data_IF_460371926478
#
_entry.id   IF_460371926478
#
_cell.length_a   1.000
_cell.length_b   1.000
_cell.length_c   1.000
_cell.angle_alpha   90.00
_cell.angle_beta   90.00
_cell.angle_gamma   90.00
#
_symmetry.space_group_name_H-M   'P 1'
#
loop_
_entity.id
_entity.type
_entity.pdbx_description
1 polymer ?
#
# COMPACT_ATOMS: atom_id res chain seq x y z
N UNK A 1 -19.06 -32.65 27.84
CA UNK A 1 -18.79 -31.19 27.16
C UNK A 1 -18.29 -30.72 28.44
N UNK A 2 -17.27 -30.82 28.21
CA UNK A 2 -16.79 -30.13 29.93
C UNK A 2 -16.20 -28.51 29.57
N UNK A 3 -16.96 -27.71 30.09
CA UNK A 3 -16.81 -26.13 30.01
C UNK A 3 -15.17 -25.96 30.61
N UNK A 4 -14.08 -25.57 29.40
CA UNK A 4 -12.92 -25.01 29.85
C UNK A 4 -12.92 -23.82 30.68
N UNK A 5 -12.78 -23.71 31.56
CA UNK A 5 -12.89 -22.81 32.57
C UNK A 5 -11.80 -21.62 31.91
N UNK A 6 -11.99 -20.77 31.48
CA UNK A 6 -11.29 -19.50 31.08
C UNK A 6 -11.08 -18.89 32.40
N UNK A 7 -10.01 -19.41 32.47
CA UNK A 7 -8.95 -18.94 33.81
C UNK A 7 -8.49 -16.74 33.48
N UNK A 8 -9.62 -16.18 33.92
CA UNK A 8 -9.09 -14.58 33.65
C UNK A 8 -8.24 -14.34 34.12
N UNK A 9 -7.01 -14.06 33.88
CA UNK A 9 -5.63 -14.08 34.25
C UNK A 9 -6.27 -12.50 34.89
N UNK A 10 -5.76 -12.08 36.29
CA UNK A 10 -5.90 -10.69 36.74
C UNK A 10 -4.73 -9.83 36.08
N UNK A 11 -5.43 -8.42 36.11
CA UNK A 11 -4.55 -7.25 35.37
C UNK A 11 -3.12 -7.68 35.78
N UNK A 12 -3.03 -7.31 37.30
CA UNK A 12 -1.71 -7.28 37.06
C UNK A 12 -0.79 -8.08 37.39
N UNK A 13 -1.36 -9.47 36.88
CA UNK A 13 -0.16 -10.95 36.44
C UNK A 13 0.17 -10.46 34.89
N UNK A 14 -0.96 -9.92 34.19
CA UNK A 14 -0.61 -9.43 33.18
C UNK A 14 0.59 -8.07 33.00
N UNK A 15 0.41 -7.36 33.90
CA UNK A 15 1.24 -6.44 33.87
C UNK A 15 3.21 -7.17 34.06
N UNK A 16 3.08 -7.89 35.05
CA UNK A 16 3.91 -8.58 35.69
C UNK A 16 4.80 -9.44 34.32
N UNK A 17 3.61 -10.11 33.68
CA UNK A 17 3.92 -11.08 32.30
C UNK A 17 4.82 -10.19 31.28
N UNK A 18 3.91 -8.84 30.82
CA UNK A 18 4.79 -8.09 30.16
C UNK A 18 5.68 -7.14 30.64
N UNK A 19 6.30 -7.73 31.31
CA UNK A 19 7.78 -7.15 31.91
C UNK A 19 8.17 -5.97 31.31
N UNK A 20 8.47 -4.74 32.06
CA UNK A 20 9.64 -3.79 31.77
C UNK A 20 10.46 -3.59 30.06
N UNK A 21 9.08 -4.00 29.75
CA UNK A 21 9.28 -3.47 27.75
C UNK A 21 8.98 -2.12 27.39
N UNK A 22 8.17 -1.36 28.66
CA UNK A 22 8.66 0.20 28.75
C UNK A 22 10.03 0.81 28.79
N UNK A 23 11.26 0.25 28.80
CA UNK A 23 12.39 0.60 29.07
C UNK A 23 12.71 1.22 27.50
N UNK A 24 12.04 0.62 26.42
CA UNK A 24 12.63 1.40 25.06
C UNK A 24 11.46 2.33 25.10
N UNK A 25 11.95 4.17 25.08
CA UNK A 25 11.40 5.11 24.97
C UNK A 25 11.51 5.41 23.54
N UNK A 26 10.33 4.65 22.60
CA UNK A 26 9.98 5.33 21.83
C UNK A 26 10.20 7.00 21.53
N UNK A 27 11.08 7.38 20.26
CA UNK A 27 10.80 8.48 20.26
C UNK A 27 9.73 8.87 19.59
N UNK A 28 8.48 9.86 20.37
CA UNK A 28 7.40 10.24 20.05
C UNK A 28 7.28 11.05 19.67
N UNK A 29 6.36 11.69 18.59
CA UNK A 29 6.18 13.00 17.60
C UNK A 29 5.55 13.99 18.22
N UNK A 30 5.33 15.31 18.33
CA UNK A 30 4.24 15.71 18.35
C UNK A 30 3.00 15.20 18.52
N UNK A 31 2.10 15.36 19.67
CA UNK A 31 1.24 14.38 19.89
C UNK A 31 1.11 12.97 19.92
N UNK A 32 2.04 12.52 20.74
CA UNK A 32 1.95 10.65 21.12
C UNK A 32 2.48 9.63 19.65
N UNK A 33 2.50 9.88 18.70
CA UNK A 33 2.74 9.25 17.64
C UNK A 33 3.88 8.53 17.69
N UNK A 34 4.12 7.33 17.38
CA UNK A 34 5.65 7.15 17.48
C UNK A 34 6.41 7.64 16.41
N UNK A 35 7.99 8.05 15.88
CA UNK A 35 8.23 8.18 15.01
C UNK A 35 8.86 7.40 14.25
N UNK A 36 8.69 7.63 12.92
CA UNK A 36 9.01 6.27 12.03
C UNK A 36 9.98 6.55 11.73
N UNK A 37 10.90 5.02 11.70
CA UNK A 37 12.32 5.27 11.44
C UNK A 37 12.56 5.83 10.20
N UNK A 38 13.47 6.51 10.46
CA UNK A 38 14.09 7.31 9.07
C UNK A 38 14.41 6.53 8.09
N UNK A 39 14.80 5.20 8.05
CA UNK A 39 15.30 4.24 6.91
C UNK A 39 14.24 3.70 6.29
N UNK A 40 13.29 3.16 6.92
CA UNK A 40 11.58 3.32 6.77
C UNK A 40 11.01 4.51 6.00
N UNK A 41 11.17 5.39 6.60
CA UNK A 41 10.50 6.86 5.96
C UNK A 41 11.04 6.79 5.03
N UNK A 42 12.25 6.79 4.20
CA UNK A 42 13.01 7.32 2.96
C UNK A 42 12.35 5.82 2.38
N UNK A 43 13.08 4.65 2.82
CA UNK A 43 12.28 3.47 1.74
C UNK A 43 11.06 3.57 1.49
N UNK A 44 9.61 4.10 2.19
CA UNK A 44 8.56 4.19 1.63
C UNK A 44 8.64 5.79 0.68
N UNK A 45 9.19 6.71 0.68
CA UNK A 45 9.31 7.28 0.16
C UNK A 45 9.98 6.95 -1.40
N UNK A 46 11.11 6.28 -1.37
CA UNK A 46 11.49 5.70 -2.92
C UNK A 46 10.34 4.40 -3.42
N UNK A 47 9.80 3.84 -2.63
CA UNK A 47 8.68 2.89 -2.98
C UNK A 47 7.82 3.53 -3.81
N UNK A 48 7.22 4.95 -3.28
CA UNK A 48 6.04 5.76 -3.56
C UNK A 48 6.57 6.37 -5.47
N UNK A 49 8.49 6.88 -5.12
CA UNK A 49 8.42 7.36 -6.75
C UNK A 49 8.57 6.34 -7.33
N UNK A 50 8.71 5.06 -7.50
CA UNK A 50 8.91 4.05 -8.26
C UNK A 50 7.81 3.91 -8.93
N UNK A 51 6.57 3.18 -7.84
CA UNK A 51 5.43 2.99 -8.61
C UNK A 51 4.79 4.31 -9.18
N UNK A 52 4.90 5.53 -8.97
CA UNK A 52 4.56 7.18 -9.75
C UNK A 52 4.85 7.12 -10.94
N UNK A 53 6.49 6.76 -11.26
CA UNK A 53 6.91 6.38 -12.53
C UNK A 53 6.82 5.33 -13.65
N UNK A 54 6.49 4.12 -12.58
CA UNK A 54 5.85 3.02 -13.35
C UNK A 54 4.30 3.68 -14.34
N UNK A 55 3.53 4.28 -13.45
CA UNK A 55 2.14 4.97 -13.38
C UNK A 55 2.40 5.69 -14.86
N UNK A 56 3.46 6.94 -14.26
CA UNK A 56 3.79 7.35 -15.89
C UNK A 56 4.11 7.06 -17.06
N UNK A 57 5.12 5.78 -16.97
CA UNK A 57 5.50 5.15 -17.70
C UNK A 57 4.10 4.40 -18.48
N UNK A 58 3.32 4.01 -17.66
CA UNK A 58 2.09 3.23 -18.85
C UNK A 58 1.05 4.46 -19.54
N UNK A 59 0.89 5.22 -18.58
CA UNK A 59 0.36 6.79 -19.59
C UNK A 59 0.98 7.31 -20.46
N UNK A 60 2.32 7.58 -20.95
CA UNK A 60 3.61 7.78 -21.86
C UNK A 60 3.35 6.68 -22.77
N UNK A 61 3.63 5.55 -22.37
CA UNK A 61 3.40 4.52 -23.11
C UNK A 61 1.99 4.74 -24.17
N UNK A 62 1.09 4.97 -23.84
CA UNK A 62 -0.12 5.34 -24.49
C UNK A 62 -0.39 6.86 -24.83
N UNK A 63 0.34 7.69 -24.94
CA UNK A 63 0.92 8.69 -25.73
C UNK A 63 -0.27 9.68 -25.05
N UNK A 64 -0.63 9.09 -23.91
CA UNK A 64 -1.58 10.40 -23.46
C UNK A 64 -0.92 11.26 -22.49
N UNK A 65 -1.66 12.31 -22.52
CA UNK A 65 -1.71 13.68 -21.46
C UNK A 65 -2.35 13.60 -20.42
N UNK A 66 -1.88 14.05 -19.37
CA UNK A 66 -2.73 14.06 -17.68
C UNK A 66 -4.21 14.52 -18.28
N UNK A 67 -4.39 15.03 -19.09
CA UNK A 67 -5.52 15.57 -19.22
C UNK A 67 -6.58 14.58 -19.56
N UNK A 68 -5.78 14.12 -20.65
CA UNK A 68 -6.97 13.03 -21.85
C UNK A 68 -6.73 11.47 -20.87
N UNK A 69 -5.62 11.01 -20.02
CA UNK A 69 -5.79 9.99 -18.87
C UNK A 69 -6.80 10.01 -18.01
N UNK A 70 -6.82 10.82 -17.45
CA UNK A 70 -7.63 11.72 -16.34
C UNK A 70 -9.07 11.78 -17.06
N UNK A 71 -9.04 12.50 -18.35
CA UNK A 71 -10.82 12.23 -18.34
C UNK A 71 -11.45 11.07 -18.72
N UNK A 72 -10.39 10.40 -20.07
CA UNK A 72 -10.92 8.88 -20.15
C UNK A 72 -10.62 8.13 -18.84
N UNK A 73 -10.43 8.57 -17.66
CA UNK A 73 -10.83 7.64 -16.56
C UNK A 73 -11.65 7.61 -15.84
N UNK A 74 -12.57 9.40 -16.02
CA UNK A 74 -13.53 9.73 -15.49
C UNK A 74 -13.12 10.54 -14.27
N UNK A 75 -11.16 10.64 -14.44
CA UNK A 75 -11.07 11.53 -12.96
C UNK A 75 -11.26 13.04 -12.54
N UNK A 76 -11.42 13.53 -11.95
CA UNK A 76 -11.84 14.71 -11.46
C UNK A 76 -11.04 15.47 -12.19
N UNK A 77 -9.53 15.31 -11.73
CA UNK A 77 -8.38 16.78 -12.52
C UNK A 77 -7.83 15.72 -13.11
N UNK A 78 -6.79 16.45 -14.19
CA UNK A 78 -4.95 16.31 -14.52
C UNK A 78 -4.26 16.17 -12.82
N UNK A 79 -4.68 17.57 -12.74
CA UNK A 79 -3.81 17.60 -11.38
C UNK A 79 -3.89 15.93 -10.09
N UNK A 80 -5.48 15.45 -10.06
CA UNK A 80 -5.38 14.65 -9.28
C UNK A 80 -4.79 13.29 -9.53
N UNK A 81 -4.95 13.02 -11.11
CA UNK A 81 -3.67 12.30 -11.90
C UNK A 81 -2.40 12.21 -11.51
N UNK A 82 -1.82 13.38 -11.36
CA UNK A 82 -0.68 13.38 -11.03
C UNK A 82 0.04 13.88 -9.79
N UNK A 83 -1.02 13.67 -8.88
CA UNK A 83 -1.01 13.04 -7.56
C UNK A 83 -0.37 11.82 -7.27
N UNK A 84 -1.28 10.96 -7.94
CA UNK A 84 -1.02 9.89 -8.45
C UNK A 84 0.38 9.22 -8.70
N UNK A 85 0.62 9.53 -9.64
CA UNK A 85 2.31 9.74 -10.25
C UNK A 85 3.42 9.99 -9.64
N UNK A 86 3.11 10.90 -8.51
CA UNK A 86 4.26 11.43 -7.69
C UNK A 86 3.71 11.30 -5.99
N UNK A 87 2.66 11.39 -5.43
CA UNK A 87 2.53 11.92 -4.09
C UNK A 87 1.55 10.99 -2.98
N UNK A 88 0.79 9.99 -4.06
CA UNK A 88 0.00 9.08 -3.16
C UNK A 88 -0.21 7.82 -4.22
N UNK A 89 -0.80 6.84 -3.64
CA UNK A 89 -1.22 6.20 -4.17
C UNK A 89 -2.75 6.00 -4.80
N UNK A 90 -3.89 5.26 -5.53
CA UNK A 90 -4.79 5.36 -5.91
C UNK A 90 -6.08 4.63 -5.38
N UNK A 91 -6.77 5.15 -4.99
CA UNK A 91 -7.81 3.87 -4.55
C UNK A 91 -8.91 3.22 -5.77
N UNK A 92 -8.91 1.66 -5.30
CA UNK A 92 -9.19 0.63 -5.96
C UNK A 92 -10.17 1.51 -7.27
N UNK A 93 -11.05 2.45 -6.90
CA UNK A 93 -12.39 2.63 -8.52
C UNK A 93 -11.04 3.13 -9.08
N UNK A 94 -10.02 4.46 -9.25
CA UNK A 94 -9.09 4.78 -9.41
C UNK A 94 -8.24 4.02 -10.49
N UNK A 95 -7.80 2.82 -9.45
CA UNK A 95 -6.78 1.50 -10.33
C UNK A 95 -8.08 1.06 -11.37
N UNK A 96 -9.08 0.42 -10.66
CA UNK A 96 -10.11 -0.31 -11.75
C UNK A 96 -10.48 0.85 -13.01
N UNK A 97 -10.38 2.07 -12.91
CA UNK A 97 -11.07 3.68 -14.00
C UNK A 97 -9.63 3.71 -15.11
N UNK A 98 -8.17 3.55 -14.43
CA UNK A 98 -6.74 3.78 -14.82
C UNK A 98 -6.43 2.39 -16.27
N UNK A 99 -6.36 1.30 -15.16
CA UNK A 99 -6.23 -0.43 -15.95
C UNK A 99 -6.85 -0.41 -17.56
N UNK A 100 -7.65 -0.27 -17.95
CA UNK A 100 -8.50 -0.49 -19.41
C UNK A 100 -7.56 0.69 -20.36
N UNK A 101 -7.76 2.51 -19.76
CA UNK A 101 -7.08 3.46 -20.18
C UNK A 101 -5.48 3.36 -20.38
N UNK A 102 -4.88 2.32 -19.50
CA UNK A 102 -3.54 1.83 -19.98
C UNK A 102 -3.13 0.29 -20.76
N UNK A 103 -4.58 0.17 -20.95
CA UNK A 103 -4.61 -1.31 -21.55
C UNK A 103 -3.78 -2.43 -20.52
N UNK A 104 -3.77 -2.20 -19.29
CA UNK A 104 -2.75 -3.11 -18.23
C UNK A 104 -3.85 -4.09 -17.60
N UNK A 105 -3.87 -5.03 -17.12
CA UNK A 105 -4.93 -5.58 -16.72
C UNK A 105 -5.01 -4.81 -14.65
N UNK A 106 -6.21 -5.37 -14.20
CA UNK A 106 -6.64 -4.23 -12.65
C UNK A 106 -5.68 -4.80 -12.22
N UNK A 107 -5.95 -6.18 -11.93
CA UNK A 107 -5.04 -7.15 -10.89
C UNK A 107 -3.26 -6.57 -10.70
N UNK A 108 -2.54 -6.54 -12.40
CA UNK A 108 -1.81 -6.01 -11.98
C UNK A 108 -1.75 -4.65 -11.62
N UNK A 109 -2.41 -3.88 -12.04
CA UNK A 109 -2.27 -2.22 -11.47
C UNK A 109 -2.43 -2.13 -10.12
N UNK A 110 -3.43 -3.12 -9.13
CA UNK A 110 -3.92 -3.44 -8.23
C UNK A 110 -2.78 -4.12 -7.29
N UNK A 111 -1.97 -5.51 -7.89
CA UNK A 111 -0.96 -5.32 -7.28
C UNK A 111 0.35 -4.60 -6.91
N UNK A 112 0.47 -3.76 -8.57
CA UNK A 112 1.36 -2.72 -8.46
C UNK A 112 1.37 -1.72 -7.48
N UNK A 113 0.36 -1.26 -7.19
CA UNK A 113 0.34 -0.18 -6.02
C UNK A 113 0.40 -0.85 -4.96
N UNK A 114 -0.25 -2.17 -4.45
CA UNK A 114 -0.21 -3.07 -2.72
C UNK A 114 1.52 -3.08 -2.93
N UNK A 115 2.08 -3.88 -3.72
CA UNK A 115 3.17 -4.20 -3.45
C UNK A 115 4.24 -2.91 -3.12
N UNK A 116 3.75 -1.58 -3.57
CA UNK A 116 4.23 -0.24 -3.36
C UNK A 116 4.11 0.20 -1.77
N UNK A 117 3.15 0.12 -1.27
CA UNK A 117 2.36 0.93 -0.22
C UNK A 117 2.33 0.01 0.81
N UNK A 118 1.71 -1.35 1.01
CA UNK A 118 2.08 -1.97 2.00
C UNK A 118 2.90 -3.50 1.65
N UNK A 119 4.33 -3.70 1.37
CA UNK A 119 5.05 -5.11 0.74
C UNK A 119 4.53 -6.22 1.63
N UNK A 120 4.26 -6.16 3.16
CA UNK A 120 4.13 -6.87 4.30
C UNK A 120 2.84 -7.44 3.55
N UNK A 121 1.80 -6.52 3.68
CA UNK A 121 0.57 -7.21 2.78
C UNK A 121 0.32 -7.94 1.83
N UNK A 122 0.95 -7.30 0.73
CA UNK A 122 1.12 -7.70 -0.45
C UNK A 122 1.68 -9.35 -0.27
N UNK A 123 2.95 -9.26 0.34
CA UNK A 123 3.56 -10.68 0.40
C UNK A 123 2.71 -11.90 1.04
N UNK A 124 2.30 -11.17 2.12
CA UNK A 124 1.21 -12.10 2.73
C UNK A 124 0.01 -12.82 1.39
N UNK A 125 -0.26 -11.58 0.85
CA UNK A 125 -1.64 -12.65 -0.06
C UNK A 125 -0.74 -12.55 -1.39
N UNK A 126 0.32 -13.19 -1.73
CA UNK A 126 0.46 -13.25 -3.05
C UNK A 126 2.19 -14.39 -3.02
N UNK A 127 1.75 -14.89 -1.52
CA UNK A 127 2.99 -15.97 -1.25
C UNK A 127 4.64 -15.18 -1.93
N UNK A 128 4.59 -14.25 -1.63
CA UNK A 128 5.98 -13.86 -2.31
C UNK A 128 5.98 -13.63 -3.97
N UNK A 129 5.33 -13.41 -4.45
CA UNK A 129 4.86 -13.79 -6.03
C UNK A 129 5.57 -11.99 -6.48
N UNK A 130 5.64 -11.95 -7.20
CA UNK A 130 5.82 -10.58 -8.04
C UNK A 130 4.74 -9.77 -8.43
N UNK A 131 4.66 -8.70 -8.57
CA UNK A 131 3.15 -7.93 -9.10
C UNK A 131 2.97 -8.81 -10.62
N UNK A 132 3.75 -8.78 -11.29
CA UNK A 132 3.44 -9.69 -12.42
C UNK A 132 2.92 -11.39 -12.52
N UNK A 133 4.24 -11.91 -11.81
CA UNK A 133 3.54 -13.28 -11.28
C UNK A 133 2.01 -13.62 -10.47
N UNK A 134 1.82 -12.16 -9.50
CA UNK A 134 0.51 -12.60 -9.58
C UNK A 134 -0.48 -12.05 -10.15
N UNK A 135 -0.43 -10.82 -11.54
CA UNK A 135 -1.48 -11.29 -12.12
C UNK A 135 -1.47 -11.92 -13.38
N UNK A 136 -0.34 -12.98 -13.91
CA UNK A 136 -0.54 -13.82 -14.80
C UNK A 136 -1.12 -15.42 -14.31
N UNK A 137 -0.90 -15.64 -12.90
CA UNK A 137 -1.83 -16.30 -11.87
C UNK A 137 -3.36 -16.86 -12.42
N UNK A 138 -3.95 -15.90 -12.49
CA UNK A 138 -5.40 -15.80 -12.74
C UNK A 138 -5.93 -14.86 -14.17
N UNK A 139 -5.22 -14.92 -15.56
CA UNK A 139 -5.30 -15.11 -16.77
C UNK A 139 -6.03 -16.68 -16.88
N UNK A 140 -7.36 -16.64 -16.94
CA UNK A 140 -8.38 -17.68 -18.29
C UNK A 140 -8.42 -17.63 -19.03
#
# INVERSE_FOLDING_TARGET
MSEENMDIIPFNKLQEEVGDSSSERFAVRSRGRPQTDPVEAQAKKERRKSFGTKLKVLRDKKGLTLAAAAEAAGIASARKLSQYETTCYPPGWVISALAPVYSVDVKYLAALALSSSDPDMFAALSDNMSPEEFSDQYED
#
